data_IF_419611812276
#
_entry.id   IF_419611812276
#
_cell.length_a   1.000
_cell.length_b   1.000
_cell.length_c   1.000
_cell.angle_alpha   90.00
_cell.angle_beta   90.00
_cell.angle_gamma   90.00
#
_symmetry.space_group_name_H-M   'P 1'
#
loop_
_entity.id
_entity.type
_entity.pdbx_description
1 polymer ?
#
# COMPACT_ATOMS: atom_id res chain seq x y z
N UNK A 1 18.21 -18.70 4.21
CA UNK A 1 18.88 -18.16 5.64
C UNK A 1 20.34 -17.26 4.49
N UNK A 2 19.82 -15.77 4.86
CA UNK A 2 20.71 -14.99 4.97
C UNK A 2 21.00 -14.50 6.12
N UNK A 3 22.35 -15.02 6.05
CA UNK A 3 22.93 -14.37 7.18
C UNK A 3 23.89 -13.55 7.05
N UNK A 4 23.97 -12.01 7.27
CA UNK A 4 24.60 -11.06 6.86
C UNK A 4 25.77 -11.35 8.29
N UNK A 5 26.98 -11.85 7.78
CA UNK A 5 28.61 -11.51 8.50
C UNK A 5 28.46 -10.43 9.08
N UNK A 6 28.07 -9.28 9.11
CA UNK A 6 28.25 -7.89 8.96
C UNK A 6 27.56 -7.12 10.14
N UNK A 7 27.75 -7.13 11.32
CA UNK A 7 27.21 -5.43 12.22
C UNK A 7 25.46 -5.96 12.56
N UNK A 8 25.54 -5.87 13.12
CA UNK A 8 24.55 -5.86 14.75
C UNK A 8 23.09 -4.57 14.25
N UNK A 9 22.48 -5.02 13.42
CA UNK A 9 21.12 -4.02 13.14
C UNK A 9 20.12 -5.49 13.23
N UNK A 10 19.75 -5.56 14.63
CA UNK A 10 18.82 -6.15 14.86
C UNK A 10 17.64 -5.31 14.54
N UNK A 11 16.67 -5.54 14.08
CA UNK A 11 15.20 -5.17 13.48
C UNK A 11 14.63 -5.37 15.19
N UNK A 12 14.54 -3.99 15.13
CA UNK A 12 13.44 -4.29 16.33
C UNK A 12 12.34 -5.09 16.38
N UNK A 13 12.19 -6.27 17.00
CA UNK A 13 11.39 -7.55 17.15
C UNK A 13 9.66 -6.96 17.16
N UNK A 14 8.83 -7.39 16.62
CA UNK A 14 7.20 -7.00 16.81
C UNK A 14 7.08 -7.05 18.58
N UNK A 15 6.46 -6.08 19.41
CA UNK A 15 6.36 -6.06 20.09
C UNK A 15 7.19 -5.32 21.28
N UNK A 16 8.99 -4.70 20.55
CA UNK A 16 10.01 -3.80 21.35
C UNK A 16 9.27 -2.40 21.28
N UNK A 17 8.62 -2.32 20.42
CA UNK A 17 8.57 -0.58 20.16
C UNK A 17 6.80 -0.46 19.87
N UNK A 18 6.17 0.07 20.66
CA UNK A 18 4.49 -0.18 20.95
C UNK A 18 3.57 1.05 19.75
N UNK A 19 5.05 2.06 19.82
CA UNK A 19 4.49 3.01 18.65
C UNK A 19 4.79 2.69 16.84
N UNK A 20 5.46 1.67 16.58
CA UNK A 20 5.89 1.22 15.58
C UNK A 20 4.67 -0.13 15.34
N UNK A 21 4.23 -0.78 16.60
CA UNK A 21 3.36 -1.70 16.18
C UNK A 21 2.68 -1.01 16.17
N UNK A 22 1.88 -0.03 16.69
CA UNK A 22 0.30 0.51 16.18
C UNK A 22 0.32 0.83 14.91
N UNK A 23 1.49 1.73 14.16
CA UNK A 23 1.52 2.10 12.80
C UNK A 23 1.66 0.98 11.62
N UNK A 24 2.34 -0.23 12.22
CA UNK A 24 2.17 -1.60 11.15
C UNK A 24 1.17 -2.35 11.47
N UNK A 25 -0.22 -2.18 12.49
CA UNK A 25 -1.31 -2.30 12.23
C UNK A 25 -1.93 -1.33 11.44
N UNK A 26 -1.92 -0.10 11.58
CA UNK A 26 -2.44 0.47 10.99
C UNK A 26 -2.36 0.33 9.25
N UNK A 27 -1.43 0.34 8.77
CA UNK A 27 -0.97 -0.36 7.51
C UNK A 27 -1.69 -1.69 7.11
N UNK A 28 -1.74 -2.56 7.77
CA UNK A 28 -2.67 -3.81 7.24
C UNK A 28 -3.82 -4.00 7.20
N UNK A 29 -4.30 -3.10 8.50
CA UNK A 29 -6.13 -3.17 9.07
C UNK A 29 -7.02 -1.99 8.69
N UNK A 30 -5.83 -0.74 8.16
CA UNK A 30 -6.65 0.14 7.55
C UNK A 30 -6.45 1.07 6.63
N UNK A 31 -4.97 1.11 5.95
CA UNK A 31 -4.36 2.18 4.72
C UNK A 31 -5.14 0.82 3.85
N UNK A 32 -4.00 -0.54 4.05
CA UNK A 32 -4.69 -1.74 3.05
C UNK A 32 -6.07 -1.50 2.44
N UNK A 33 -7.14 -2.06 3.33
CA UNK A 33 -8.21 -1.96 3.20
C UNK A 33 -8.67 -0.20 2.34
N UNK A 34 -8.62 0.64 2.80
CA UNK A 34 -8.57 2.09 1.72
C UNK A 34 -8.26 2.08 0.66
N UNK A 35 -6.63 1.62 0.18
CA UNK A 35 -6.30 1.44 -1.26
C UNK A 35 -7.25 0.28 -1.69
N UNK A 36 -7.91 -0.44 -1.49
CA UNK A 36 -8.43 -1.71 -2.31
C UNK A 36 -9.96 -1.49 -2.48
N UNK A 37 -10.48 -0.31 -1.42
CA UNK A 37 -11.70 0.64 -1.70
C UNK A 37 -11.47 1.51 -2.91
N UNK A 38 -10.17 2.14 -3.24
CA UNK A 38 -9.65 2.96 -4.44
C UNK A 38 -9.85 2.24 -5.80
N UNK A 39 -8.38 1.61 -5.51
CA UNK A 39 -8.30 0.41 -6.70
C UNK A 39 -9.39 -0.12 -7.29
N UNK A 40 -10.54 -0.92 -6.70
CA UNK A 40 -11.36 -1.71 -7.20
C UNK A 40 -12.94 -1.12 -6.81
N UNK A 41 -13.00 0.25 -7.19
CA UNK A 41 -14.22 0.50 -6.81
C UNK A 41 -15.27 1.02 -8.46
N UNK A 42 -14.18 1.26 -8.93
CA UNK A 42 -14.59 0.80 -10.66
C UNK A 42 -14.13 -0.28 -11.51
N UNK A 43 -15.32 -0.78 -12.37
CA UNK A 43 -14.62 -2.28 -13.15
C UNK A 43 -13.40 -1.78 -13.89
N UNK A 44 -13.23 -0.77 -14.51
CA UNK A 44 -11.82 -0.29 -15.88
C UNK A 44 -11.00 -0.51 -14.43
N UNK A 45 -10.79 0.21 -12.98
CA UNK A 45 -9.62 0.21 -12.32
C UNK A 45 -9.49 -1.57 -12.03
N UNK A 46 -10.49 -2.09 -11.49
CA UNK A 46 -10.38 -2.81 -11.36
C UNK A 46 -9.80 -4.34 -12.53
N UNK A 47 -10.04 -4.07 -13.95
CA UNK A 47 -9.23 -4.76 -14.92
C UNK A 47 -7.83 -4.04 -15.04
N UNK A 48 -7.93 -3.21 -15.07
CA UNK A 48 -6.44 -2.46 -15.06
C UNK A 48 -5.53 -3.04 -13.97
N UNK A 49 -5.83 -3.48 -12.90
CA UNK A 49 -5.11 -4.21 -11.96
C UNK A 49 -4.56 -5.39 -12.26
N UNK A 50 -6.18 -6.32 -13.20
CA UNK A 50 -5.59 -7.59 -13.04
C UNK A 50 -4.65 -8.16 -14.78
N UNK A 51 -5.02 -6.49 -15.03
CA UNK A 51 -4.16 -7.01 -16.43
C UNK A 51 -2.92 -6.88 -15.94
N UNK A 52 -2.66 -5.86 -14.86
CA UNK A 52 -1.00 -6.04 -14.20
C UNK A 52 -0.67 -7.59 -14.29
N UNK A 53 -1.63 -8.24 -13.46
CA UNK A 53 -1.19 -9.56 -12.51
C UNK A 53 -1.03 -10.74 -13.92
N UNK A 54 -1.95 -10.79 -14.82
CA UNK A 54 -1.84 -11.95 -15.76
C UNK A 54 -0.94 -11.96 -16.66
N UNK A 55 -0.10 -10.68 -16.83
CA UNK A 55 1.35 -10.29 -17.39
C UNK A 55 2.31 -10.95 -17.01
N UNK A 56 2.05 -11.84 -15.84
CA UNK A 56 3.11 -12.14 -15.15
C UNK A 56 3.11 -13.91 -15.38
N UNK A 57 1.84 -14.65 -15.66
CA UNK A 57 1.55 -15.61 -15.50
C UNK A 57 1.19 -16.41 -17.07
N UNK A 58 1.79 -17.42 -17.27
CA UNK A 58 1.68 -18.63 -18.54
C UNK A 58 0.48 -18.57 -19.24
N UNK A 59 -0.94 -18.13 -18.91
CA UNK A 59 -2.00 -18.72 -19.15
C UNK A 59 -2.52 -18.34 -20.27
N UNK A 60 -3.28 -19.54 -21.09
CA UNK A 60 -4.17 -19.79 -22.33
C UNK A 60 -4.82 -17.77 -22.70
N UNK A 61 -4.81 -18.06 -24.00
CA UNK A 61 -5.63 -16.62 -24.13
C UNK A 61 -7.16 -16.50 -23.70
N UNK A 62 -7.52 -17.84 -23.80
CA UNK A 62 -8.80 -17.75 -23.35
C UNK A 62 -9.37 -17.63 -21.96
N UNK A 63 -8.36 -18.38 -21.61
CA UNK A 63 -8.75 -18.22 -19.93
C UNK A 63 -8.17 -16.86 -19.35
N UNK A 64 -7.27 -16.17 -19.90
CA UNK A 64 -7.22 -14.69 -19.75
C UNK A 64 -8.10 -13.91 -19.73
N UNK A 65 -8.96 -14.26 -20.88
CA UNK A 65 -9.97 -13.22 -21.10
C UNK A 65 -11.15 -13.58 -19.85
N UNK A 66 -11.77 -14.46 -19.85
CA UNK A 66 -12.41 -14.82 -19.09
C UNK A 66 -12.17 -15.03 -17.25
N UNK A 67 -10.80 -14.91 -17.36
CA UNK A 67 -10.17 -14.28 -15.79
C UNK A 67 -10.11 -13.74 -15.42
N UNK A 68 -10.24 -12.53 -16.43
CA UNK A 68 -10.07 -10.61 -16.47
C UNK A 68 -11.66 -10.18 -16.01
N UNK A 69 -12.73 -10.76 -16.76
CA UNK A 69 -13.85 -10.11 -16.97
C UNK A 69 -14.63 -10.90 -15.71
N UNK A 70 -14.45 -11.66 -15.29
CA UNK A 70 -14.77 -12.77 -14.21
C UNK A 70 -13.96 -11.87 -13.27
N UNK A 71 -12.75 -11.95 -12.91
CA UNK A 71 -12.14 -11.20 -11.62
C UNK A 71 -12.27 -9.58 -11.58
N UNK A 72 -12.21 -8.88 -12.23
CA UNK A 72 -12.83 -7.35 -12.60
C UNK A 72 -14.19 -7.76 -11.97
N UNK A 73 -15.00 -8.31 -12.02
CA UNK A 73 -16.62 -8.43 -11.49
C UNK A 73 -16.15 -8.39 -10.38
N UNK A 74 -15.65 -9.48 -9.10
CA UNK A 74 -15.23 -9.87 -7.99
C UNK A 74 -14.44 -9.02 -7.13
N UNK A 75 -13.46 -8.47 -8.11
CA UNK A 75 -12.89 -7.34 -7.27
C UNK A 75 -13.55 -6.03 -7.24
N UNK A 76 -14.36 -5.50 -8.56
CA UNK A 76 -15.11 -4.56 -8.18
C UNK A 76 -16.33 -4.75 -7.06
N UNK A 77 -16.57 -6.02 -6.69
CA UNK A 77 -17.71 -6.60 -5.85
C UNK A 77 -16.69 -6.30 -4.19
N UNK A 78 -15.33 -6.44 -4.12
CA UNK A 78 -14.70 -6.10 -3.01
C UNK A 78 -14.12 -4.96 -2.92
N UNK A 79 -14.15 -4.40 -3.48
CA UNK A 79 -13.66 -3.12 -3.89
C UNK A 79 -15.26 -2.16 -3.31
N UNK A 80 -16.43 -2.32 -3.69
CA UNK A 80 -17.55 -1.78 -3.04
C UNK A 80 -18.23 -1.97 -1.45
N UNK A 81 -17.45 -3.60 -1.25
CA UNK A 81 -17.67 -3.78 -0.25
C UNK A 81 -17.05 -3.48 1.27
N UNK A 82 -15.62 -2.79 0.86
CA UNK A 82 -14.70 -2.57 1.47
C UNK A 82 -14.82 -0.88 1.50
N UNK A 83 -15.42 -0.65 0.32
CA UNK A 83 -15.89 1.37 0.38
C UNK A 83 -17.03 1.42 1.94
N UNK A 84 -17.90 0.26 1.66
CA UNK A 84 -18.95 0.95 3.02
C UNK A 84 -18.72 0.41 4.52
N UNK A 85 -17.13 0.35 4.42
CA UNK A 85 -16.53 -0.07 6.06
C UNK A 85 -15.94 1.55 6.34
N UNK A 86 -15.95 2.88 5.17
CA UNK A 86 -15.80 4.16 5.87
C UNK A 86 -17.07 5.02 5.43
N UNK A 87 -17.02 5.79 6.20
CA UNK A 87 -18.33 7.11 5.94
C UNK A 87 -17.73 7.52 4.95
N UNK A 88 -16.80 8.19 4.53
CA UNK A 88 -16.57 8.92 3.54
C UNK A 88 -15.96 7.92 2.21
N UNK A 89 -16.34 9.13 1.23
CA UNK A 89 -15.89 7.95 -0.47
C UNK A 89 -14.66 7.62 -0.78
N UNK A 90 -14.69 6.83 -1.52
CA UNK A 90 -13.02 6.30 -1.16
C UNK A 90 -12.10 7.25 -1.64
N UNK A 91 -11.54 7.72 -2.22
CA UNK A 91 -10.56 9.00 -2.59
C UNK A 91 -10.19 9.57 -1.71
N UNK A 92 -11.79 10.18 -0.84
CA UNK A 92 -11.27 11.11 0.47
C UNK A 92 -11.15 10.55 1.61
N UNK A 93 -11.37 9.26 1.54
CA UNK A 93 -10.98 8.42 2.54
C UNK A 93 -9.66 7.91 2.49
N UNK A 94 -8.80 7.51 1.51
CA UNK A 94 -7.47 7.37 1.17
C UNK A 94 -6.86 8.32 1.54
N UNK A 95 -7.15 9.94 1.09
CA UNK A 95 -6.48 10.94 1.62
C UNK A 95 -6.99 11.46 3.19
N UNK A 96 -7.86 11.20 4.00
CA UNK A 96 -7.97 11.10 5.09
C UNK A 96 -6.93 10.41 5.84
N UNK A 97 -7.00 9.04 5.71
CA UNK A 97 -5.61 8.27 5.85
C UNK A 97 -4.15 8.80 5.59
N UNK A 98 -4.03 9.00 4.88
CA UNK A 98 -2.71 9.68 4.96
C UNK A 98 -2.48 10.73 5.42
N UNK A 99 -3.51 11.57 5.55
CA UNK A 99 -3.36 12.83 6.70
C UNK A 99 -2.87 11.84 8.23
N UNK A 100 -3.50 11.19 8.73
CA UNK A 100 -3.98 10.41 9.80
C UNK A 100 -2.20 9.93 9.53
N UNK A 101 -1.85 9.35 8.26
CA UNK A 101 -0.34 8.82 8.29
C UNK A 101 0.66 9.17 8.79
N UNK A 102 0.77 10.61 8.20
CA UNK A 102 1.55 12.11 7.94
C UNK A 102 1.71 12.29 9.65
N UNK A 103 1.00 12.50 10.77
CA UNK A 103 1.15 12.22 12.12
C UNK A 103 1.70 11.08 13.02
N UNK A 104 1.95 10.15 12.03
CA UNK A 104 3.56 9.25 12.85
C UNK A 104 4.58 9.52 12.27
N UNK A 105 4.77 10.17 10.73
CA UNK A 105 6.20 10.79 10.45
C UNK A 105 7.09 11.77 11.40
N UNK A 106 7.31 11.25 12.57
CA UNK A 106 8.15 12.46 12.81
C UNK A 106 9.54 13.19 12.95
N UNK A 107 9.85 12.92 11.57
CA UNK A 107 11.09 13.24 11.08
C UNK A 107 11.15 12.23 9.60
N UNK A 108 12.31 12.12 9.71
CA UNK A 108 12.07 11.95 8.15
C UNK A 108 11.27 10.48 7.88
N UNK A 109 11.53 9.78 8.68
CA UNK A 109 10.91 8.60 8.75
C UNK A 109 9.87 8.31 9.88
N UNK A 110 9.03 6.90 10.48
CA UNK A 110 8.37 6.28 11.41
C UNK A 110 9.45 6.90 12.37
N UNK A 111 10.83 5.66 12.00
CA UNK A 111 11.34 5.57 13.09
C UNK A 111 12.42 7.07 13.58
N UNK A 112 11.98 8.22 12.56
CA UNK A 112 12.78 9.85 12.97
C UNK A 112 13.67 9.66 12.03
N UNK A 113 14.97 9.53 12.35
CA UNK A 113 16.24 9.73 11.22
C UNK A 113 16.25 8.46 10.55
N UNK A 114 15.81 7.23 10.84
CA UNK A 114 16.41 6.00 10.39
C UNK A 114 14.79 5.28 10.25
N UNK A 115 14.69 4.47 8.62
CA UNK A 115 13.37 3.66 8.95
C UNK A 115 13.60 2.56 9.58
N UNK A 116 12.34 2.32 10.27
CA UNK A 116 11.85 1.39 10.98
C UNK A 116 10.58 0.36 10.37
N UNK A 117 10.14 -0.89 11.04
CA UNK A 117 9.45 -1.61 10.55
C UNK A 117 7.97 -1.08 9.83
N UNK A 118 7.61 0.04 10.76
CA UNK A 118 6.03 0.46 10.45
C UNK A 118 6.68 1.75 9.12
N UNK A 119 7.82 2.12 8.66
CA UNK A 119 7.93 2.75 7.27
C UNK A 119 8.15 1.12 6.06
N UNK A 120 8.74 0.24 6.51
CA UNK A 120 8.16 -0.29 5.45
C UNK A 120 7.45 -1.53 5.46
N UNK A 121 6.55 -1.41 6.30
CA UNK A 121 5.05 -1.99 5.99
C UNK A 121 4.11 -0.48 5.53
N UNK A 122 4.09 0.51 5.78
CA UNK A 122 3.28 1.36 5.05
C UNK A 122 4.11 1.58 3.81
N UNK A 123 4.94 1.73 3.30
CA UNK A 123 5.99 2.13 2.18
C UNK A 123 5.33 0.32 1.15
N UNK A 124 5.38 -0.71 1.54
CA UNK A 124 4.82 -1.60 0.80
C UNK A 124 3.76 -1.21 0.35
N UNK A 125 2.35 -0.92 1.22
CA UNK A 125 1.04 -1.18 1.07
C UNK A 125 0.77 0.12 0.01
N UNK A 126 1.74 1.35 0.38
CA UNK A 126 1.42 2.21 -0.65
C UNK A 126 2.01 1.54 -2.16
N UNK A 127 3.30 1.52 -2.22
CA UNK A 127 3.76 0.69 -3.22
C UNK A 127 3.27 -0.16 -4.24
N UNK A 128 2.21 -0.93 -3.61
CA UNK A 128 1.57 -1.79 -4.04
C UNK A 128 0.35 -1.10 -5.15
N UNK A 129 0.17 0.01 -5.14
CA UNK A 129 -1.10 0.70 -6.11
C UNK A 129 0.16 1.86 -6.72
N UNK A 130 1.12 1.99 -6.79
CA UNK A 130 2.03 2.50 -7.82
C UNK A 130 1.59 1.82 -9.63
N UNK A 131 1.22 3.26 -9.95
CA UNK A 131 0.74 3.22 -11.54
C UNK A 131 -0.85 2.72 -11.57
N UNK A 132 -1.05 2.51 -10.48
CA UNK A 132 -3.01 2.01 -10.51
C UNK A 132 -3.85 3.62 -9.93
N UNK A 133 -4.92 3.24 -10.18
CA UNK A 133 -6.12 4.50 -10.01
C UNK A 133 -5.79 5.00 -8.52
N UNK A 134 -5.55 6.28 -8.12
CA UNK A 134 -5.58 6.91 -6.70
C UNK A 134 -4.24 6.84 -6.16
N UNK A 135 -3.09 6.79 -7.14
CA UNK A 135 -1.82 6.76 -6.97
C UNK A 135 -1.61 8.19 -6.74
N UNK A 136 -2.09 9.64 -7.58
CA UNK A 136 -1.91 10.70 -7.73
C UNK A 136 -2.83 10.93 -6.22
N UNK A 137 -2.93 10.67 -5.49
CA UNK A 137 -3.38 11.54 -3.85
C UNK A 137 -1.97 10.98 -3.14
N UNK A 138 -1.50 9.87 -3.15
CA UNK A 138 0.10 9.83 -2.55
C UNK A 138 1.35 10.97 -3.08
N UNK A 139 1.08 10.57 -4.49
CA UNK A 139 2.09 11.61 -5.19
C UNK A 139 1.79 13.41 -4.57
N UNK A 140 0.45 13.39 -4.60
CA UNK A 140 0.24 14.87 -4.13
C UNK A 140 0.09 15.37 -2.82
N UNK A 141 0.22 14.76 -1.79
CA UNK A 141 0.06 14.71 -0.19
C UNK A 141 1.87 14.98 0.01
N UNK A 142 1.54 16.57 0.92
CA UNK A 142 2.08 17.12 1.22
C UNK A 142 3.53 16.74 2.16
N UNK A 143 3.27 15.58 2.83
CA UNK A 143 3.90 15.02 4.00
C UNK A 143 4.74 13.44 3.56
N UNK A 144 3.17 12.53 3.29
CA UNK A 144 3.31 11.49 2.67
C UNK A 144 4.31 11.31 1.01
N UNK A 145 4.09 12.01 0.09
CA UNK A 145 4.93 11.96 -0.56
C UNK A 145 6.32 12.30 -0.48
N UNK A 146 6.99 12.77 0.06
CA UNK A 146 8.43 13.43 0.54
C UNK A 146 8.91 11.96 1.41
N UNK A 147 8.30 11.63 2.53
CA UNK A 147 8.44 10.63 2.88
C UNK A 147 8.48 9.19 1.70
N UNK A 148 7.81 9.04 1.10
CA UNK A 148 7.89 7.91 0.07
C UNK A 148 8.89 8.39 -0.67
N UNK A 149 9.29 9.29 -1.07
CA UNK A 149 10.43 9.43 -1.87
C UNK A 149 11.59 9.01 -1.31
N UNK A 150 12.04 9.41 -0.16
CA UNK A 150 13.05 8.66 0.57
C UNK A 150 13.15 7.34 1.17
N UNK A 151 12.24 6.76 0.73
CA UNK A 151 11.73 5.32 1.58
C UNK A 151 12.25 4.67 -0.23
N UNK A 152 11.75 5.26 -1.54
CA UNK A 152 12.40 4.71 -2.55
C UNK A 152 13.39 4.49 -2.72
N UNK A 153 14.07 5.82 -2.00
CA UNK A 153 16.05 6.24 -2.28
C UNK A 153 16.82 5.05 -1.38
N UNK A 154 16.00 4.46 -0.28
CA UNK A 154 16.69 3.49 0.72
C UNK A 154 16.42 2.49 0.61
N UNK A 155 15.24 1.79 0.12
CA UNK A 155 15.03 0.49 -0.47
C UNK A 155 15.91 0.24 -1.45
N UNK A 156 16.59 1.09 -2.33
CA UNK A 156 16.98 0.94 -3.88
C UNK A 156 16.26 0.34 -4.55
N UNK A 157 15.12 0.76 -4.70
CA UNK A 157 14.15 -0.09 -5.61
C UNK A 157 13.73 1.13 -6.45
N UNK A 158 13.76 1.62 -7.65
CA UNK A 158 13.82 2.93 -8.64
C UNK A 158 12.73 1.96 -9.82
#
# INVERSE_FOLDING_TARGET
HYIDSNGSGSFPRMGDDPEQDRWMDFSNSVLGKSIVAVIYTSYRTSVQALDYVTRVDKFSFGSRLINKWLGGLIMRMVGKSRAKMFDLPPRENLQHQLDIMSEGIQGDFFGNEEPNGADFANFGILRSMQGLNGFDIVESHNVVSGWYARMQQHSGVF
#
